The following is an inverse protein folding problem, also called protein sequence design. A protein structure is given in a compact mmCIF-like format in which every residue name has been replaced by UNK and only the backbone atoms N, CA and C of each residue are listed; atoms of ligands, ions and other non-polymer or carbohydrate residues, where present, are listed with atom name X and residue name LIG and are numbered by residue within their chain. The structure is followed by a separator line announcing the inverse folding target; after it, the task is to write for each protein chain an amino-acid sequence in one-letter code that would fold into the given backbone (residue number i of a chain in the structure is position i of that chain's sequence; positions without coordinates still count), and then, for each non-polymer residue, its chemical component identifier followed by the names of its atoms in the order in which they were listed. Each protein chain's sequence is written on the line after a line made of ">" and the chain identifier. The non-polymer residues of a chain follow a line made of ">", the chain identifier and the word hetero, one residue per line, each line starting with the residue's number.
data_IF_943167615819
#
_entry.id   IF_943167615819
#
_cell.length_a   1.000
_cell.length_b   1.000
_cell.length_c   1.000
_cell.angle_alpha   90.00
_cell.angle_beta   90.00
_cell.angle_gamma   90.00
#
_symmetry.space_group_name_H-M   'P 1'
#
loop_
_entity.id
_entity.type
_entity.pdbx_description
1 polymer ?
#
# COMPACT_ATOMS: atom_id res chain seq x y z
N UNK A 1 10.78 -23.52 22.36
CA UNK A 1 9.32 -23.75 22.72
C UNK A 1 8.63 -22.76 22.33
N UNK A 2 7.45 -23.33 22.36
CA UNK A 2 5.88 -22.78 21.33
C UNK A 2 5.52 -21.53 22.32
N UNK A 3 5.38 -20.63 21.71
CA UNK A 3 4.58 -19.38 22.56
C UNK A 3 3.26 -19.13 22.36
N UNK A 4 2.35 -19.99 21.20
CA UNK A 4 1.22 -19.90 21.11
C UNK A 4 0.28 -20.78 22.20
N UNK A 5 -0.65 -20.14 22.70
CA UNK A 5 -1.65 -20.69 23.66
C UNK A 5 -2.46 -21.59 22.84
N UNK A 6 -3.65 -22.38 23.04
CA UNK A 6 -4.54 -22.80 22.47
C UNK A 6 -6.02 -21.71 22.37
N UNK A 7 -6.15 -21.20 23.41
CA UNK A 7 -6.91 -19.71 23.86
C UNK A 7 -6.94 -18.35 22.87
N UNK A 8 -5.58 -18.89 21.91
CA UNK A 8 -5.24 -17.99 21.06
C UNK A 8 -6.64 -17.73 19.75
N UNK A 9 -7.33 -19.69 19.82
CA UNK A 9 -7.77 -19.67 18.63
C UNK A 9 -9.46 -20.32 19.12
N UNK A 10 -9.65 -19.63 19.91
CA UNK A 10 -11.51 -19.57 20.97
C UNK A 10 -12.03 -18.72 20.55
N UNK A 11 -11.66 -17.02 19.87
CA UNK A 11 -12.14 -16.00 19.56
C UNK A 11 -12.47 -15.50 20.94
N UNK A 12 -12.99 -13.93 20.33
CA UNK A 12 -13.53 -12.82 21.50
C UNK A 12 -11.99 -12.51 22.23
N UNK A 13 -12.30 -12.07 23.95
CA UNK A 13 -11.76 -11.81 25.11
C UNK A 13 -10.75 -12.54 25.27
N UNK A 14 -10.81 -14.02 25.07
CA UNK A 14 -9.97 -14.95 25.50
C UNK A 14 -8.42 -15.28 24.44
N UNK A 15 -9.23 -14.39 23.01
CA UNK A 15 -8.06 -14.62 22.07
C UNK A 15 -6.96 -13.00 22.10
N UNK A 16 -8.00 -12.19 22.53
CA UNK A 16 -7.49 -10.94 22.86
C UNK A 16 -6.16 -11.02 24.19
N UNK A 17 -6.75 -11.78 25.10
CA UNK A 17 -5.63 -11.53 26.14
C UNK A 17 -4.69 -12.33 25.89
N UNK A 18 -4.58 -13.99 25.03
CA UNK A 18 -3.87 -14.93 24.77
C UNK A 18 -2.63 -13.63 23.50
N UNK A 19 -2.99 -13.37 22.67
CA UNK A 19 -2.72 -12.46 21.47
C UNK A 19 -1.37 -11.37 22.30
N UNK A 20 -2.13 -10.96 23.74
CA UNK A 20 -0.95 -9.83 24.22
C UNK A 20 -0.25 -9.89 25.04
N UNK A 21 -0.17 -11.64 25.46
CA UNK A 21 0.61 -12.48 26.26
C UNK A 21 1.87 -13.00 25.45
N UNK A 22 1.33 -13.32 24.20
CA UNK A 22 2.42 -14.18 23.03
C UNK A 22 3.16 -13.14 22.72
N UNK A 23 2.66 -11.82 22.15
CA UNK A 23 2.91 -10.66 22.17
C UNK A 23 4.16 -9.66 23.05
N UNK A 24 4.13 -10.10 24.51
CA UNK A 24 5.02 -9.92 24.90
C UNK A 24 6.29 -10.73 25.81
N UNK A 25 5.66 -11.94 24.81
CA UNK A 25 6.72 -13.31 25.48
C UNK A 25 7.44 -12.94 23.55
N UNK A 26 6.77 -12.74 22.69
CA UNK A 26 8.15 -12.58 20.91
C UNK A 26 8.47 -11.48 21.37
N UNK A 27 8.39 -9.69 21.69
CA UNK A 27 9.50 -8.93 22.57
C UNK A 27 10.35 -9.34 23.23
N UNK A 28 10.54 -9.98 24.07
CA UNK A 28 11.25 -10.46 25.79
C UNK A 28 12.35 -11.38 25.01
N UNK A 29 12.02 -12.57 24.18
CA UNK A 29 12.34 -13.46 24.19
C UNK A 29 13.89 -13.41 23.23
N UNK A 30 13.65 -12.61 21.93
CA UNK A 30 14.71 -11.83 20.80
C UNK A 30 14.51 -12.97 19.98
N UNK A 31 14.36 -14.11 19.71
CA UNK A 31 14.31 -14.98 18.79
C UNK A 31 12.96 -15.07 17.73
N UNK A 32 12.01 -14.33 18.47
CA UNK A 32 10.57 -14.34 17.46
C UNK A 32 9.70 -15.35 18.07
N UNK A 33 8.60 -16.09 16.79
CA UNK A 33 8.38 -16.59 16.93
C UNK A 33 8.99 -18.26 16.80
N UNK A 34 8.71 -19.21 16.76
CA UNK A 34 8.78 -20.56 16.04
C UNK A 34 8.32 -20.38 15.03
N UNK A 35 9.10 -21.41 14.30
CA UNK A 35 8.37 -21.90 12.78
C UNK A 35 7.29 -22.48 12.84
N UNK A 36 7.35 -23.63 14.12
CA UNK A 36 5.82 -24.20 14.21
C UNK A 36 4.67 -22.95 14.15
N UNK A 37 5.01 -21.96 15.52
CA UNK A 37 3.78 -21.12 15.73
C UNK A 37 3.78 -20.17 14.18
N UNK A 38 4.69 -20.19 13.24
CA UNK A 38 4.27 -19.70 12.49
C UNK A 38 3.24 -20.02 11.24
N UNK A 39 3.95 -21.74 11.13
CA UNK A 39 2.78 -22.51 10.83
C UNK A 39 1.50 -22.82 10.76
N UNK A 40 1.46 -22.46 12.31
CA UNK A 40 -0.17 -22.83 12.81
C UNK A 40 -0.89 -21.40 12.67
N UNK A 41 -0.17 -19.92 12.91
CA UNK A 41 -1.04 -19.01 12.10
C UNK A 41 -1.50 -18.89 10.62
N UNK A 42 -0.43 -19.42 9.99
CA UNK A 42 -0.14 -19.52 8.48
C UNK A 42 -1.83 -20.28 8.13
N UNK A 43 -1.69 -21.38 9.12
CA UNK A 43 -2.70 -22.40 8.31
C UNK A 43 -3.71 -21.84 9.42
N UNK A 44 -4.27 -21.47 10.25
CA UNK A 44 -5.34 -20.77 11.08
C UNK A 44 -6.00 -19.57 10.09
N UNK A 45 -5.22 -18.72 9.37
CA UNK A 45 -5.33 -17.38 8.51
C UNK A 45 -6.04 -18.07 7.28
N UNK A 46 -5.42 -19.24 6.51
CA UNK A 46 -5.61 -19.50 5.49
C UNK A 46 -6.73 -20.85 5.25
N UNK A 47 -7.38 -21.17 6.44
CA UNK A 47 -8.47 -22.37 6.28
C UNK A 47 -9.86 -21.03 6.94
N UNK A 48 -10.55 -21.37 5.18
CA UNK A 48 -11.53 -20.72 4.99
C UNK A 48 -12.98 -21.35 5.41
N UNK A 49 -12.92 -22.33 5.98
CA UNK A 49 -13.85 -23.21 6.22
C UNK A 49 -14.94 -22.83 7.35
N UNK A 50 -16.38 -23.28 6.97
CA UNK A 50 -17.35 -22.50 7.91
C UNK A 50 -17.27 -23.73 9.55
N UNK A 51 -16.58 -22.34 9.84
CA UNK A 51 -17.06 -23.02 11.75
C UNK A 51 -15.57 -22.73 12.30
N UNK A 52 -14.60 -21.82 11.48
CA UNK A 52 -13.06 -21.65 11.83
C UNK A 52 -12.86 -20.39 11.82
N UNK A 53 -14.06 -19.50 12.28
CA UNK A 53 -14.10 -17.81 11.81
C UNK A 53 -13.20 -17.46 13.45
N UNK A 54 -13.16 -18.34 14.12
CA UNK A 54 -12.94 -17.98 15.86
C UNK A 54 -11.48 -18.30 15.70
N UNK A 55 -10.51 -19.07 15.02
CA UNK A 55 -9.43 -19.39 15.03
C UNK A 55 -8.93 -18.56 13.92
N UNK A 56 -9.16 -17.73 12.77
CA UNK A 56 -8.79 -16.98 11.87
C UNK A 56 -8.75 -15.55 12.82
N UNK A 57 -10.27 -15.31 13.51
CA UNK A 57 -10.20 -13.86 14.06
C UNK A 57 -8.95 -14.04 14.97
N UNK A 58 -8.65 -15.08 16.14
CA UNK A 58 -7.42 -15.40 16.58
C UNK A 58 -6.53 -14.97 15.91
N UNK A 59 -6.07 -15.59 15.10
CA UNK A 59 -4.68 -15.25 14.32
C UNK A 59 -4.32 -13.98 13.62
N UNK A 60 -5.35 -13.16 13.04
CA UNK A 60 -5.40 -11.82 13.11
C UNK A 60 -5.08 -10.77 14.07
N UNK A 61 -5.97 -11.42 15.70
CA UNK A 61 -5.74 -10.57 16.82
C UNK A 61 -4.10 -10.93 16.85
N UNK A 62 -3.71 -12.46 16.80
CA UNK A 62 -2.58 -12.07 17.24
C UNK A 62 -1.20 -11.71 16.34
N UNK A 63 -1.33 -11.38 15.22
CA UNK A 63 -0.46 -10.66 14.02
C UNK A 63 -0.83 -9.09 14.66
N UNK A 64 -1.92 -8.40 15.07
CA UNK A 64 -1.87 -7.15 15.95
C UNK A 64 -1.23 -7.33 17.09
N UNK A 65 -1.60 -7.98 17.82
CA UNK A 65 -0.90 -7.17 18.74
C UNK A 65 0.81 -7.53 18.57
N UNK A 66 1.33 -8.41 18.17
CA UNK A 66 2.40 -9.05 17.95
C UNK A 66 3.16 -7.36 17.07
N UNK A 67 2.50 -7.02 16.10
CA UNK A 67 2.97 -6.08 14.98
C UNK A 67 3.08 -4.58 16.19
N UNK A 68 1.87 -4.32 17.53
CA UNK A 68 2.17 -3.11 17.93
C UNK A 68 3.35 -3.27 18.75
N UNK A 69 3.45 -4.82 19.25
CA UNK A 69 4.38 -4.96 20.52
C UNK A 69 5.88 -5.03 20.57
N UNK A 70 5.72 -6.38 19.43
CA UNK A 70 7.06 -6.67 19.13
C UNK A 70 7.62 -5.75 18.15
N UNK A 71 6.89 -5.33 17.25
CA UNK A 71 7.11 -4.64 15.93
C UNK A 71 8.40 -5.05 15.16
N UNK A 72 9.04 -4.25 14.62
CA UNK A 72 10.68 -4.73 13.66
C UNK A 72 10.95 -6.46 14.89
N UNK A 73 10.80 -6.49 16.05
CA UNK A 73 11.89 -7.79 16.07
C UNK A 73 10.91 -9.10 15.48
N UNK A 74 9.28 -8.77 14.98
CA UNK A 74 8.92 -9.74 14.50
C UNK A 74 8.60 -9.73 13.09
N UNK A 75 9.20 -8.89 12.69
CA UNK A 75 8.91 -8.19 11.03
C UNK A 75 8.91 -9.57 10.14
N UNK A 76 10.15 -9.75 10.07
CA UNK A 76 10.62 -10.99 8.71
C UNK A 76 9.45 -11.67 8.70
N UNK A 77 8.83 -11.82 10.12
CA UNK A 77 7.75 -13.31 10.05
C UNK A 77 6.83 -13.07 9.74
N UNK A 78 6.52 -11.80 10.16
CA UNK A 78 4.99 -10.85 9.98
C UNK A 78 4.51 -10.80 8.24
N UNK A 79 5.92 -10.42 8.05
CA UNK A 79 5.67 -10.23 6.06
C UNK A 79 5.32 -11.59 5.47
N UNK A 80 5.59 -12.56 6.20
CA UNK A 80 5.29 -13.90 5.30
C UNK A 80 3.56 -14.17 5.41
N UNK A 81 2.57 -13.48 6.41
CA UNK A 81 1.45 -13.86 7.05
C UNK A 81 0.57 -12.81 5.64
N UNK A 82 1.01 -12.01 5.47
CA UNK A 82 0.67 -10.61 5.00
C UNK A 82 -0.75 -11.09 3.67
N UNK A 83 0.25 -12.34 2.72
CA UNK A 83 -0.88 -12.20 1.81
C UNK A 83 -2.05 -13.45 2.37
N UNK A 84 -1.82 -14.17 3.37
CA UNK A 84 -3.15 -14.72 3.88
C UNK A 84 -3.82 -13.59 4.71
N UNK A 85 -3.47 -12.62 5.58
CA UNK A 85 -4.32 -11.93 6.01
C UNK A 85 -4.93 -10.95 5.31
N UNK A 86 -4.39 -10.44 3.96
CA UNK A 86 -5.38 -9.50 3.16
C UNK A 86 -6.54 -10.34 2.45
N UNK A 87 -6.16 -11.41 2.05
CA UNK A 87 -7.66 -12.10 1.82
C UNK A 87 -8.55 -12.19 3.00
N UNK A 88 -8.50 -11.98 4.20
CA UNK A 88 -9.33 -12.29 5.18
C UNK A 88 -9.90 -11.07 5.61
N UNK A 89 -9.27 -10.30 4.74
CA UNK A 89 -10.35 -8.73 4.30
C UNK A 89 -11.43 -9.32 4.15
N UNK A 90 -11.59 -10.35 3.19
CA UNK A 90 -13.02 -10.97 2.22
C UNK A 90 -13.74 -12.16 2.74
N UNK A 91 -13.49 -12.73 4.21
CA UNK A 91 -14.04 -13.71 4.58
C UNK A 91 -15.44 -13.32 4.66
N UNK A 92 -15.79 -14.67 4.02
CA UNK A 92 -16.99 -15.15 3.88
C UNK A 92 -18.02 -15.47 4.87
N UNK A 93 -17.48 -15.65 6.38
CA UNK A 93 -18.68 -16.35 7.13
C UNK A 93 -18.87 -15.32 8.80
N UNK A 94 -17.69 -14.34 8.56
CA UNK A 94 -17.01 -13.51 9.80
C UNK A 94 -16.65 -12.20 9.55
N UNK A 95 -17.39 -11.10 9.88
CA UNK A 95 -17.47 -9.57 9.80
C UNK A 95 -16.15 -9.26 10.89
N UNK A 96 -16.25 -10.13 12.20
CA UNK A 96 -15.00 -9.89 12.93
C UNK A 96 -14.05 -10.34 12.45
N UNK A 97 -13.75 -11.41 11.41
CA UNK A 97 -12.50 -11.69 10.57
C UNK A 97 -12.05 -11.02 10.23
N UNK A 98 -13.17 -10.15 9.27
CA UNK A 98 -12.57 -8.89 8.40
C UNK A 98 -11.92 -7.35 8.93
N UNK A 99 -12.92 -7.12 10.03
CA UNK A 99 -11.90 -6.37 10.69
C UNK A 99 -11.01 -6.16 11.78
N UNK A 100 -10.51 -7.80 12.15
CA UNK A 100 -9.71 -7.80 12.74
C UNK A 100 -8.42 -8.33 11.95
N UNK A 101 -8.99 -8.64 10.64
CA UNK A 101 -7.49 -8.15 9.40
C UNK A 101 -7.27 -7.34 9.30
N UNK A 102 -8.52 -6.21 9.16
CA UNK A 102 -8.28 -4.58 8.83
C UNK A 102 -7.30 -4.06 9.82
N UNK A 103 -7.38 -4.52 11.10
CA UNK A 103 -6.43 -3.67 12.07
C UNK A 103 -5.48 -4.71 12.06
N UNK A 104 -5.13 -5.76 11.94
CA UNK A 104 -3.90 -6.21 11.60
C UNK A 104 -2.66 -5.99 10.77
N UNK A 105 -3.63 -5.80 9.83
CA UNK A 105 -2.74 -5.11 8.53
C UNK A 105 -2.19 -3.44 8.69
N UNK A 106 -3.57 -2.80 9.37
CA UNK A 106 -2.86 -1.62 10.10
C UNK A 106 -2.05 -1.42 10.88
N UNK A 107 -1.90 -2.52 12.23
CA UNK A 107 -1.10 -2.32 12.58
C UNK A 107 0.32 -2.96 12.43
N UNK A 108 0.36 -3.50 11.14
CA UNK A 108 1.93 -3.71 10.52
C UNK A 108 1.94 -2.24 10.21
N UNK A 109 1.61 -2.08 8.81
CA UNK A 109 1.88 -1.04 8.07
C UNK A 109 2.33 0.55 9.22
N UNK A 110 1.74 0.85 10.44
CA UNK A 110 2.61 1.55 11.60
C UNK A 110 3.88 1.04 12.05
N UNK A 111 4.15 -0.27 12.01
CA UNK A 111 5.38 -0.75 12.70
C UNK A 111 6.24 -1.14 11.68
N UNK A 112 6.19 -1.63 10.54
CA UNK A 112 7.19 -2.12 9.67
C UNK A 112 8.45 -0.67 9.29
N UNK A 113 9.71 -1.40 9.31
CA UNK A 113 10.68 -0.53 8.55
C UNK A 113 10.52 -0.60 7.23
N UNK A 114 11.14 -0.08 6.85
CA UNK A 114 11.10 0.54 5.21
C UNK A 114 11.61 -0.79 4.42
N UNK A 115 12.30 -1.65 4.94
CA UNK A 115 12.55 -3.23 4.09
C UNK A 115 11.58 -4.13 4.20
N UNK A 116 10.43 -4.21 5.25
CA UNK A 116 9.88 -4.79 5.63
C UNK A 116 8.30 -4.11 4.49
N UNK A 117 8.17 -2.80 4.09
CA UNK A 117 7.47 -1.74 3.53
C UNK A 117 7.70 -3.13 2.10
N UNK A 118 9.17 -3.15 1.77
CA UNK A 118 9.58 -3.46 0.34
C UNK A 118 9.29 -4.84 0.28
N UNK A 119 9.22 -5.72 1.47
CA UNK A 119 8.98 -6.66 1.39
C UNK A 119 7.57 -7.35 1.00
N UNK A 120 6.71 -6.79 1.68
CA UNK A 120 5.13 -6.80 1.73
C UNK A 120 4.27 -6.18 0.32
N UNK A 121 5.16 -5.21 -0.28
CA UNK A 121 4.24 -4.42 -1.47
C UNK A 121 4.32 -5.57 -2.90
N UNK A 122 4.46 -6.59 -2.71
CA UNK A 122 4.74 -7.20 -4.24
C UNK A 122 2.75 -7.81 -3.62
N UNK A 123 3.15 -8.34 -2.53
CA UNK A 123 1.50 -9.39 -2.13
C UNK A 123 0.47 -8.37 -1.92
N UNK A 124 0.65 -7.06 -1.67
CA UNK A 124 -0.29 -5.44 -1.71
C UNK A 124 -0.54 -5.94 -3.03
N UNK A 125 0.07 -4.98 -4.33
CA UNK A 125 -0.06 -5.17 -5.35
C UNK A 125 -0.66 -5.96 -5.95
N UNK A 126 -0.18 -7.45 -5.54
CA UNK A 126 -1.05 -8.51 -6.24
C UNK A 126 -2.78 -8.49 -5.71
N UNK A 127 -2.96 -8.08 -4.37
CA UNK A 127 -4.18 -8.13 -3.64
C UNK A 127 -5.07 -7.33 -4.59
N UNK A 128 -4.77 -6.35 -5.59
CA UNK A 128 -5.24 -5.19 -6.14
C UNK A 128 -5.64 -5.37 -7.46
N UNK A 129 -5.52 -6.89 -7.93
CA UNK A 129 -5.49 -7.47 -8.95
C UNK A 129 -7.59 -7.06 -9.58
N UNK A 130 -8.18 -6.88 -10.29
CA UNK A 130 -9.43 -6.66 -10.62
C UNK A 130 -9.96 -8.23 -10.03
N UNK A 131 -9.24 -9.39 -10.06
CA UNK A 131 -9.69 -10.53 -10.03
C UNK A 131 -10.15 -11.43 -8.67
N UNK A 132 -9.41 -9.89 -8.00
CA UNK A 132 -10.09 -10.34 -6.26
C UNK A 132 -10.73 -9.66 -5.90
N UNK A 133 -11.24 -10.55 -4.62
CA UNK A 133 -12.59 -9.92 -4.06
C UNK A 133 -12.46 -7.97 -3.84
N UNK A 134 -13.54 -7.55 -3.83
CA UNK A 134 -13.65 -5.94 -3.84
C UNK A 134 -13.29 -5.55 -2.47
N UNK A 135 -13.20 -6.76 -1.21
CA UNK A 135 -13.00 -6.35 0.46
C UNK A 135 -11.19 -6.66 0.09
N UNK A 136 -10.79 -7.68 -0.46
CA UNK A 136 -9.18 -7.76 -0.17
C UNK A 136 -8.82 -6.61 -0.95
N UNK A 137 -9.14 -5.87 -2.15
CA UNK A 137 -8.97 -4.64 -2.69
C UNK A 137 -8.69 -3.90 -2.06
N UNK A 138 -9.72 -3.52 -1.40
CA UNK A 138 -9.63 -2.42 -0.38
C UNK A 138 -9.02 -2.69 1.27
N UNK A 139 -8.36 -3.45 1.37
CA UNK A 139 -7.74 -4.02 2.40
C UNK A 139 -5.88 -3.52 1.92
N UNK A 140 -5.95 -4.01 0.79
CA UNK A 140 -4.62 -3.71 -0.11
C UNK A 140 -4.35 -2.08 0.15
N UNK A 141 -5.37 -1.33 -0.37
CA UNK A 141 -5.56 -0.12 -0.99
C UNK A 141 -5.05 0.51 0.52
N UNK A 142 -6.11 0.31 1.60
CA UNK A 142 -5.89 0.83 2.75
C UNK A 142 -4.66 0.95 3.61
N UNK A 143 -3.96 -0.65 3.28
CA UNK A 143 -2.64 -0.50 3.78
C UNK A 143 -1.46 0.38 3.05
N UNK A 144 -1.72 0.02 1.69
CA UNK A 144 -0.86 1.14 0.77
C UNK A 144 -0.73 2.43 1.07
N UNK A 145 -2.07 2.83 1.34
CA UNK A 145 -2.60 3.93 1.54
C UNK A 145 -1.97 4.46 3.19
N UNK A 146 -1.85 3.72 4.09
CA UNK A 146 -1.26 3.87 5.39
C UNK A 146 0.67 3.70 5.28
N UNK A 147 0.62 2.86 4.48
CA UNK A 147 2.58 3.19 4.42
C UNK A 147 2.94 4.17 3.83
N UNK A 148 2.48 5.02 2.73
CA UNK A 148 2.37 5.95 2.35
C UNK A 148 2.90 7.36 3.34
N UNK A 149 2.04 7.25 4.21
CA UNK A 149 1.92 8.21 5.36
C UNK A 149 3.21 7.85 6.35
N UNK A 150 3.25 6.43 7.32
CA UNK A 150 4.08 5.95 7.73
C UNK A 150 5.96 5.84 7.39
N UNK A 151 5.93 5.50 5.93
CA UNK A 151 6.75 5.03 5.63
C UNK A 151 7.26 5.83 4.35
N UNK A 152 7.04 7.34 3.80
CA UNK A 152 6.92 7.58 2.72
C UNK A 152 8.15 7.66 1.88
N UNK A 153 9.15 7.71 2.38
CA UNK A 153 10.52 7.06 1.28
C UNK A 153 10.41 5.61 0.73
N UNK A 154 9.78 4.88 0.99
CA UNK A 154 10.03 3.20 0.50
C UNK A 154 8.87 3.41 -0.25
N UNK A 155 7.16 3.89 -0.10
CA UNK A 155 6.58 4.17 -1.07
C UNK A 155 7.39 4.73 -2.33
N UNK A 156 7.85 6.02 -1.80
CA UNK A 156 8.35 6.83 -3.23
C UNK A 156 9.04 6.35 -4.25
N UNK A 157 10.06 5.29 -3.44
CA UNK A 157 11.03 4.49 -4.34
C UNK A 157 10.15 3.65 -5.52
N UNK A 158 9.09 3.31 -4.63
CA UNK A 158 7.74 2.11 -5.51
C UNK A 158 6.72 2.47 -6.39
N UNK A 159 6.59 4.10 -6.35
CA UNK A 159 5.67 4.61 -7.03
C UNK A 159 5.48 4.70 -8.83
N UNK A 160 6.67 3.96 -9.27
CA UNK A 160 6.46 3.41 -10.72
C UNK A 160 5.80 2.05 -10.59
N UNK A 161 5.44 1.36 -9.48
CA UNK A 161 4.82 -0.31 -9.87
C UNK A 161 3.27 0.14 -9.31
N UNK A 162 3.41 1.04 -8.14
CA UNK A 162 1.87 1.38 -7.17
C UNK A 162 0.97 2.34 -8.58
N UNK A 163 1.28 3.07 -8.79
CA UNK A 163 0.45 4.30 -9.75
C UNK A 163 -0.22 3.54 -10.73
N UNK A 164 0.44 3.18 -11.52
CA UNK A 164 -0.52 1.75 -12.67
C UNK A 164 -1.86 1.21 -12.09
N UNK A 165 -0.97 0.70 -11.15
CA UNK A 165 -2.15 0.24 -10.43
C UNK A 165 -3.46 0.83 -9.51
N UNK A 166 -2.90 1.63 -9.02
CA UNK A 166 -3.86 2.14 -7.88
C UNK A 166 -5.11 3.65 -8.68
N UNK A 167 -4.35 3.83 -10.27
CA UNK A 167 -5.10 4.23 -11.35
C UNK A 167 -6.08 3.93 -12.27
N UNK A 168 -5.87 2.60 -12.12
CA UNK A 168 -6.88 1.70 -12.49
C UNK A 168 -8.07 1.68 -11.90
N UNK A 169 -8.18 1.46 -10.85
CA UNK A 169 -9.14 1.52 -9.96
C UNK A 169 -9.76 3.01 -9.13
N UNK A 170 -9.26 3.97 -9.17
CA UNK A 170 -9.55 5.31 -9.46
C UNK A 170 -11.49 5.78 -9.68
N UNK A 171 -11.61 4.69 -10.45
CA UNK A 171 -12.88 4.93 -11.18
C UNK A 171 -13.91 3.75 -11.32
N UNK A 172 -13.40 2.77 -10.58
CA UNK A 172 -13.75 1.00 -10.19
C UNK A 172 -15.44 1.44 -9.58
N UNK A 173 -16.23 0.63 -10.46
CA UNK A 173 -17.63 -0.14 -10.53
C UNK A 173 -18.04 -0.30 -8.93
N UNK A 174 -17.38 -0.86 -8.26
CA UNK A 174 -17.78 -1.14 -6.84
C UNK A 174 -16.81 0.61 -5.61
N UNK A 175 -17.96 1.21 -5.52
CA UNK A 175 -17.48 3.03 -4.71
C UNK A 175 -16.84 2.08 -3.74
N UNK A 176 -16.14 1.57 -2.87
CA UNK A 176 -16.04 1.19 -1.53
C UNK A 176 -14.28 0.93 -2.27
N UNK A 177 -14.12 0.49 -3.33
CA UNK A 177 -12.67 0.49 -4.14
C UNK A 177 -12.18 1.78 -4.78
N UNK A 178 -13.40 2.28 -5.24
CA UNK A 178 -12.54 3.79 -5.86
C UNK A 178 -12.68 4.60 -4.97
N UNK A 179 -13.66 4.77 -3.92
CA UNK A 179 -13.34 5.64 -2.48
C UNK A 179 -11.64 5.41 -1.72
N UNK A 180 -11.21 4.23 -2.04
CA UNK A 180 -10.50 3.75 -1.18
C UNK A 180 -8.86 3.85 -2.10
N UNK A 181 -9.21 3.79 -3.54
CA UNK A 181 -7.96 3.83 -4.09
C UNK A 181 -7.42 5.53 -4.88
N UNK A 182 -8.77 6.54 -4.48
CA UNK A 182 -8.64 8.06 -4.41
C UNK A 182 -7.70 8.34 -3.20
N UNK A 183 -8.21 8.22 -2.32
CA UNK A 183 -7.62 7.95 -0.91
C UNK A 183 -5.81 7.32 -0.89
N UNK A 184 -6.29 6.33 -1.48
CA UNK A 184 -4.82 5.85 -1.52
C UNK A 184 -3.93 6.70 -2.60
N UNK A 185 -4.52 6.95 -3.92
CA UNK A 185 -3.79 7.50 -4.92
C UNK A 185 -2.87 9.03 -3.67
N UNK A 186 -4.24 9.75 -3.91
CA UNK A 186 -3.58 11.22 -2.70
C UNK A 186 -2.20 10.71 -1.60
N UNK A 187 -2.54 9.69 -1.02
CA UNK A 187 -1.55 9.89 0.05
C UNK A 187 -0.18 9.44 -0.23
N UNK A 188 -0.03 8.44 -1.50
CA UNK A 188 1.28 7.75 -2.42
C UNK A 188 1.79 9.42 -3.23
N UNK A 189 0.74 9.87 -3.73
CA UNK A 189 1.82 11.26 -4.11
C UNK A 189 2.07 12.42 -3.36
N UNK A 190 1.55 12.03 -2.16
CA UNK A 190 2.09 12.82 -1.09
C UNK A 190 3.78 12.30 0.01
N UNK A 191 3.74 10.99 -0.66
CA UNK A 191 4.61 10.17 -0.05
C UNK A 191 6.10 10.76 -1.37
N UNK A 192 5.93 11.99 -1.69
CA UNK A 192 7.41 12.37 -2.80
C UNK A 192 7.97 14.00 -1.43
N UNK A 193 9.53 13.36 -1.84
CA UNK A 193 9.60 14.99 -1.27
C UNK A 193 10.74 15.73 -2.21
N UNK A 194 9.72 16.41 -2.89
CA UNK A 194 10.36 17.32 -4.26
C UNK A 194 9.25 18.77 -4.45
N UNK A 195 9.77 19.69 -4.09
CA UNK A 195 9.09 20.82 -3.80
C UNK A 195 8.45 21.36 -5.09
N UNK A 196 9.15 20.98 -6.44
CA UNK A 196 8.65 21.80 -7.29
C UNK A 196 7.32 20.90 -7.91
N UNK A 197 7.56 19.89 -7.02
CA UNK A 197 6.02 19.16 -7.60
C UNK A 197 5.22 18.40 -6.57
N UNK A 198 5.40 19.32 -5.41
CA UNK A 198 4.47 18.94 -4.13
C UNK A 198 2.86 20.44 -4.37
N UNK A 199 3.11 21.28 -4.81
CA UNK A 199 2.09 22.69 -5.31
C UNK A 199 1.16 21.58 -6.05
N UNK A 200 1.30 20.96 -7.05
CA UNK A 200 0.62 20.06 -7.89
C UNK A 200 -0.10 19.07 -7.79
N UNK A 201 0.55 18.29 -6.48
CA UNK A 201 -0.15 16.94 -6.39
C UNK A 201 -1.61 17.12 -6.05
N UNK A 202 -2.66 18.55 -5.61
CA UNK A 202 -3.84 18.08 -5.69
C UNK A 202 -4.36 18.02 -7.20
N UNK A 203 -3.45 18.90 -8.25
CA UNK A 203 -4.45 19.15 -9.53
C UNK A 203 -3.67 17.55 -10.32
N UNK A 204 -2.35 17.31 -9.99
CA UNK A 204 -2.25 15.85 -10.82
C UNK A 204 -3.32 14.42 -10.45
N UNK A 205 -3.53 14.31 -8.71
CA UNK A 205 -4.65 13.57 -8.45
C UNK A 205 -5.84 13.55 -9.07
N UNK A 206 -6.44 15.19 -9.60
CA UNK A 206 -7.52 15.58 -10.14
C UNK A 206 -7.42 14.80 -11.43
N UNK A 207 -6.95 15.56 -12.13
CA UNK A 207 -6.58 15.07 -13.73
C UNK A 207 -6.41 13.64 -13.81
N UNK A 208 -6.05 12.55 -12.69
CA UNK A 208 -6.03 10.85 -12.92
C UNK A 208 -7.05 10.48 -12.51
N UNK A 209 -8.15 11.10 -11.99
CA UNK A 209 -9.20 11.27 -11.74
C UNK A 209 -9.99 11.45 -12.54
N UNK A 210 -10.27 12.42 -12.80
CA UNK A 210 -11.15 13.01 -14.00
C UNK A 210 -10.12 14.06 -15.54
N UNK A 211 -10.49 13.47 -16.24
CA UNK A 211 -9.21 13.14 -17.52
C UNK A 211 -9.61 14.92 -18.19
N UNK A 212 -11.05 15.38 -17.91
CA UNK A 212 -11.24 17.31 -18.50
C UNK A 212 -10.05 18.16 -17.78
N UNK A 213 -9.68 17.74 -16.31
CA UNK A 213 -8.73 17.94 -15.97
C UNK A 213 -7.43 18.39 -16.19
N UNK A 214 -6.82 17.35 -16.80
CA UNK A 214 -5.81 17.31 -17.17
C UNK A 214 -5.12 18.18 -18.31
N UNK A 215 -6.23 19.49 -18.98
CA UNK A 215 -5.50 20.20 -19.74
C UNK A 215 -5.33 21.50 -18.73
N UNK A 216 -5.62 21.59 -17.53
CA UNK A 216 -5.60 22.72 -16.72
C UNK A 216 -4.14 22.31 -15.95
N UNK A 217 -3.86 21.03 -15.71
CA UNK A 217 -3.28 21.00 -14.73
C UNK A 217 -1.79 20.60 -15.70
N UNK A 218 -1.44 20.12 -17.00
CA UNK A 218 -0.31 20.54 -17.84
C UNK A 218 -0.24 21.88 -17.70
N UNK A 219 -1.14 22.63 -18.09
CA UNK A 219 -1.19 24.35 -17.98
C UNK A 219 -0.38 24.96 -17.00
N UNK A 220 -0.81 24.37 -15.49
CA UNK A 220 -0.25 24.87 -14.01
C UNK A 220 1.35 24.11 -13.96
N UNK A 221 1.18 23.07 -14.41
CA UNK A 221 2.98 22.17 -14.41
C UNK A 221 3.77 22.84 -15.31
N UNK A 222 3.35 23.32 -16.94
CA UNK A 222 4.21 23.99 -17.56
C UNK A 222 4.56 25.52 -17.53
N UNK A 223 3.80 26.02 -16.44
CA UNK A 223 4.18 27.57 -15.68
C UNK A 223 5.08 27.47 -14.76
N UNK A 224 5.65 26.28 -14.60
CA UNK A 224 6.60 25.85 -13.23
C UNK A 224 7.97 25.85 -13.90
N UNK A 225 9.04 26.51 -12.97
CA UNK A 225 10.14 26.69 -12.81
C UNK A 225 10.78 25.90 -11.97
N UNK A 226 10.86 24.29 -13.14
CA UNK A 226 11.52 23.73 -11.88
C UNK A 226 13.19 23.44 -11.82
N UNK A 227 13.47 23.16 -10.75
CA UNK A 227 14.94 23.44 -9.62
C UNK A 227 15.29 22.48 -8.96
N UNK A 228 14.51 21.48 -8.78
CA UNK A 228 15.45 20.17 -7.82
C UNK A 228 15.55 19.55 -8.73
N UNK A 229 16.63 18.22 -8.82
CA UNK A 229 16.70 17.04 -8.92
C UNK A 229 15.37 16.28 -9.27
N UNK A 230 15.12 15.73 -10.51
CA UNK A 230 14.43 14.89 -10.84
C UNK A 230 14.56 13.58 -10.64
N UNK A 231 14.12 12.82 -10.06
CA UNK A 231 14.67 11.24 -9.53
C UNK A 231 13.26 10.87 -10.09
N UNK A 232 13.51 9.84 -9.92
CA UNK A 232 12.12 8.14 -10.38
C UNK A 232 10.72 8.69 -9.86
N UNK A 233 10.74 9.38 -8.52
CA UNK A 233 9.24 9.47 -8.40
C UNK A 233 8.37 10.83 -8.49
N UNK A 234 9.01 12.07 -8.61
CA UNK A 234 8.27 12.80 -9.72
C UNK A 234 8.06 12.56 -11.15
N UNK A 235 8.69 11.48 -11.73
CA UNK A 235 8.70 10.89 -12.64
C UNK A 235 7.78 10.24 -12.96
N UNK A 236 7.35 9.06 -11.69
CA UNK A 236 6.50 8.32 -11.93
C UNK A 236 5.12 8.96 -11.96
N UNK A 237 4.62 10.19 -11.17
CA UNK A 237 3.61 10.80 -10.70
C UNK A 237 3.63 11.75 -12.66
N UNK A 238 4.31 12.18 -13.17
CA UNK A 238 4.16 13.28 -14.29
C UNK A 238 4.07 12.94 -15.71
N UNK A 239 4.66 11.37 -15.26
CA UNK A 239 4.75 10.34 -16.96
C UNK A 239 3.77 10.24 -17.15
N UNK A 240 2.85 9.26 -16.77
CA UNK A 240 1.33 9.47 -16.38
C UNK A 240 0.35 10.29 -17.30
N UNK A 241 0.44 11.71 -16.41
CA UNK A 241 0.01 12.83 -16.93
C UNK A 241 -0.03 13.24 -18.16
N UNK A 242 1.47 13.54 -18.57
CA UNK A 242 1.83 13.54 -19.88
C UNK A 242 1.67 12.95 -20.72
N UNK A 243 1.32 11.58 -20.71
CA UNK A 243 0.76 10.13 -21.40
C UNK A 243 -0.39 10.81 -21.95
N UNK A 244 -1.45 11.26 -21.08
CA UNK A 244 -2.71 11.54 -21.21
C UNK A 244 -3.15 13.08 -21.63
N UNK A 245 -1.91 14.03 -21.60
CA UNK A 245 -1.45 15.22 -22.36
C UNK A 245 -1.58 15.08 -23.91
N UNK A 246 -0.62 14.07 -23.81
CA UNK A 246 -0.17 14.07 -25.74
C UNK A 246 -1.57 13.15 -26.73
N UNK A 247 -2.57 12.73 -25.54
CA UNK A 247 -3.78 11.89 -26.14
C UNK A 247 -4.57 12.90 -26.39
N UNK A 248 -4.95 14.20 -25.82
CA UNK A 248 -5.46 15.66 -25.75
C UNK A 248 -5.15 15.97 -27.26
N UNK A 249 -6.56 16.39 -28.29
CA UNK A 249 -6.56 16.81 -29.05
C UNK A 249 -6.00 18.24 -29.93
N UNK A 250 -5.42 18.95 -29.00
CA UNK A 250 -5.44 19.93 -28.86
C UNK A 250 -3.73 20.12 -28.83
N UNK A 251 -3.30 20.85 -30.08
CA UNK A 251 -1.95 21.01 -30.68
C UNK A 251 -0.96 22.39 -29.19
N UNK A 252 -1.69 22.85 -28.52
CA UNK A 252 -1.64 23.60 -27.76
C UNK A 252 -0.69 22.71 -26.85
N UNK A 253 -1.65 21.91 -26.07
CA UNK A 253 -1.82 21.27 -24.45
C UNK A 253 -0.38 19.78 -24.90
N UNK A 254 -0.51 19.48 -26.74
CA UNK A 254 0.91 18.89 -26.84
C UNK A 254 2.34 19.47 -26.60
N UNK A 255 2.13 20.82 -26.99
CA UNK A 255 3.68 21.75 -27.16
C UNK A 255 3.87 22.01 -25.72
N UNK A 256 2.79 22.57 -24.52
CA UNK A 256 2.98 21.63 -22.96
C UNK A 256 3.71 20.90 -22.31
N UNK A 257 3.17 19.71 -22.75
CA UNK A 257 3.82 18.34 -22.90
C UNK A 257 5.13 18.36 -22.99
N UNK A 258 5.44 18.71 -23.74
CA UNK A 258 6.75 18.62 -25.07
C UNK A 258 7.72 19.80 -23.87
N UNK A 259 7.26 20.92 -23.21
CA UNK A 259 7.84 21.86 -22.51
C UNK A 259 8.31 21.26 -21.14
N UNK A 260 7.30 20.48 -20.86
CA UNK A 260 7.35 19.88 -19.36
C UNK A 260 8.81 19.02 -19.39
N UNK A 261 8.68 17.79 -20.58
CA UNK A 261 9.36 17.02 -20.86
C UNK A 261 11.10 17.49 -21.00
N UNK A 262 10.90 18.65 -21.25
CA UNK A 262 12.38 19.32 -21.98
C UNK A 262 12.82 20.13 -20.68
N UNK A 263 12.20 20.70 -19.58
CA UNK A 263 12.52 21.15 -18.67
C UNK A 263 13.10 20.59 -17.78
N UNK A 264 12.17 19.17 -17.52
CA UNK A 264 12.34 18.13 -16.56
C UNK A 264 13.33 17.16 -16.47
N UNK A 265 13.85 16.83 -17.57
CA UNK A 265 15.19 15.84 -18.37
C UNK A 265 16.31 16.53 -18.26
N UNK A 266 16.12 17.66 -18.00
CA UNK A 266 17.64 18.39 -17.64
C UNK A 266 18.06 18.40 -16.15
N UNK A 267 17.50 17.86 -15.44
CA UNK A 267 17.38 17.75 -13.91
C UNK A 267 17.12 16.47 -13.72
N UNK A 268 17.21 15.28 -14.50
CA UNK A 268 17.63 14.27 -14.13
C UNK A 268 19.12 14.06 -14.39
N UNK A 269 19.99 13.82 -13.04
CA UNK A 269 21.22 13.67 -12.64
C UNK A 269 21.55 11.65 -13.37
N UNK A 270 20.67 11.00 -12.97
CA UNK A 270 21.07 9.60 -13.21
C UNK A 270 19.87 9.12 -14.23
N UNK A 271 20.74 8.36 -15.29
CA UNK A 271 20.12 7.81 -15.96
C UNK A 271 19.00 6.89 -15.76
N UNK A 272 19.38 5.49 -14.54
CA UNK A 272 18.65 4.98 -14.11
C UNK A 272 16.89 5.42 -13.47
N UNK A 273 17.20 7.03 -13.40
CA UNK A 273 16.16 7.25 -12.68
C UNK A 273 15.11 7.84 -13.86
N UNK A 274 15.28 7.96 -15.34
CA UNK A 274 14.66 7.59 -16.31
C UNK A 274 14.33 6.69 -17.18
N UNK A 275 15.12 5.74 -16.57
CA UNK A 275 15.26 4.27 -17.85
C UNK A 275 13.67 3.33 -17.96
N UNK A 276 12.89 3.39 -16.69
CA UNK A 276 11.43 3.08 -16.70
C UNK A 276 10.67 3.39 -17.77
N UNK A 277 10.93 5.13 -17.82
CA UNK A 277 10.02 5.50 -18.74
C UNK A 277 10.64 5.66 -20.31
N UNK A 278 11.60 5.37 -20.88
CA UNK A 278 12.27 5.48 -21.84
C UNK A 278 11.74 4.23 -22.58
N UNK A 279 11.45 4.52 -23.79
CA UNK A 279 11.36 3.43 -24.85
C UNK A 279 12.11 2.12 -24.98
#
# INVERSE_FOLDING_TARGET
>A
MSVLSSSIFEGGDASRTAASQIAEKVKSSGSGLSSADLSALAEALADGSKGTAAKREGACVAVAAIAGTAKQAAEHQMVTLVSALVTCCADKHSKEVQDAAANALSALAKSMSGHGVRAILPAMIDAMDPKEKWQTMVGALDTVSTLAVTSPLAISEALNDIIPVVTQMVNDSKEQVSVAARKCLENICNSIDNRDVEPFIPALVAATIDHEQVVECVQKLASTTFVQTVTAAPLALIAPLLLLGFRVRTTATKRMCAVIINNMSKLVEDPEDAAPFLP
#
